data_IF_320589244443
#
_entry.id   IF_320589244443
#
_cell.length_a   1.000
_cell.length_b   1.000
_cell.length_c   1.000
_cell.angle_alpha   90.00
_cell.angle_beta   90.00
_cell.angle_gamma   90.00
#
_symmetry.space_group_name_H-M   'P 1'
#
loop_
_entity.id
_entity.type
_entity.pdbx_description
1 polymer ?
#
# COMPACT_ATOMS: atom_id res chain seq x y z
N UNK A 1 6.40 -41.85 -9.70
CA UNK A 1 6.01 -41.26 -8.25
C UNK A 1 7.18 -40.57 -8.04
N UNK A 2 7.05 -38.71 -8.67
CA UNK A 2 7.33 -38.10 -8.44
C UNK A 2 6.56 -37.06 -7.31
N UNK A 3 7.48 -37.30 -6.20
CA UNK A 3 7.04 -36.47 -4.72
C UNK A 3 7.59 -35.09 -5.12
N UNK A 4 6.75 -33.79 -5.84
CA UNK A 4 7.25 -32.82 -5.73
C UNK A 4 6.64 -31.84 -4.80
N UNK A 5 7.85 -32.00 -4.28
CA UNK A 5 7.68 -30.78 -3.26
C UNK A 5 6.69 -29.86 -2.97
N UNK A 6 5.46 -29.81 -2.34
CA UNK A 6 4.57 -28.41 -2.23
C UNK A 6 5.65 -27.83 -1.60
N UNK A 7 5.99 -26.29 -2.46
CA UNK A 7 6.03 -25.22 -2.09
C UNK A 7 4.88 -24.44 -1.65
N UNK A 8 4.69 -24.93 0.21
CA UNK A 8 3.73 -24.20 0.79
C UNK A 8 4.29 -22.28 1.24
N UNK A 9 4.86 -22.02 0.23
CA UNK A 9 5.38 -20.34 0.81
C UNK A 9 4.30 -19.62 1.62
N UNK A 10 4.06 -20.32 2.65
CA UNK A 10 2.91 -19.12 3.31
C UNK A 10 4.39 -18.60 4.05
N UNK A 11 4.01 -17.39 3.75
CA UNK A 11 4.46 -16.23 4.90
C UNK A 11 3.78 -15.58 5.41
N UNK A 12 3.89 -16.35 7.24
CA UNK A 12 3.00 -16.04 8.03
C UNK A 12 3.43 -14.60 8.11
N UNK A 13 3.54 -13.64 8.21
CA UNK A 13 4.10 -12.48 7.96
C UNK A 13 3.05 -11.38 8.89
N UNK A 14 3.04 -11.40 10.25
CA UNK A 14 2.60 -10.39 10.71
C UNK A 14 2.83 -9.06 10.82
N UNK A 15 2.30 -8.22 10.66
CA UNK A 15 2.88 -6.59 11.06
C UNK A 15 2.71 -6.17 12.34
N UNK A 16 4.05 -6.06 12.62
CA UNK A 16 3.95 -5.64 13.55
C UNK A 16 3.51 -3.74 14.30
N UNK A 17 3.11 -3.53 12.88
CA UNK A 17 2.39 -1.90 13.42
C UNK A 17 3.79 -1.28 13.28
N UNK A 18 5.02 -1.11 13.47
CA UNK A 18 6.12 -0.38 13.50
C UNK A 18 6.25 1.21 12.21
N UNK A 19 4.81 0.78 11.18
CA UNK A 19 5.57 2.02 10.20
C UNK A 19 6.57 2.25 9.41
N UNK A 20 7.66 1.02 9.58
CA UNK A 20 8.95 1.76 8.83
C UNK A 20 8.80 1.03 7.30
N UNK A 21 7.89 0.76 6.55
CA UNK A 21 7.79 0.17 5.36
C UNK A 21 6.68 1.20 4.64
N UNK A 22 5.46 1.87 5.56
CA UNK A 22 5.06 3.03 5.26
C UNK A 22 5.61 4.59 5.24
N UNK A 23 6.60 4.47 6.06
CA UNK A 23 7.66 5.51 6.01
C UNK A 23 9.05 5.90 4.81
N UNK A 24 9.29 4.49 4.72
CA UNK A 24 10.07 4.35 3.83
C UNK A 24 10.13 3.79 2.64
N UNK A 25 9.06 3.09 1.74
CA UNK A 25 8.80 2.68 0.78
C UNK A 25 7.18 3.56 0.27
N UNK A 26 6.85 4.18 1.45
CA UNK A 26 5.74 4.82 0.87
C UNK A 26 4.24 3.74 0.12
N UNK A 27 3.18 4.78 -0.46
CA UNK A 27 2.27 3.96 -0.81
C UNK A 27 2.49 3.76 -2.41
N UNK A 28 2.27 2.46 -3.02
CA UNK A 28 2.10 2.04 -4.55
C UNK A 28 0.90 3.36 -5.34
N UNK A 29 1.06 3.96 -5.93
CA UNK A 29 0.11 4.73 -6.36
C UNK A 29 -1.13 4.37 -7.53
N UNK A 30 -0.05 3.58 -8.46
CA UNK A 30 -0.41 3.01 -9.21
C UNK A 30 -1.10 1.82 -9.34
N UNK A 31 -0.85 1.32 -7.86
CA UNK A 31 -1.88 0.04 -7.44
C UNK A 31 -2.89 0.59 -6.81
N UNK A 32 -3.51 1.45 -6.28
CA UNK A 32 -4.18 2.23 -5.78
C UNK A 32 -5.94 2.31 -6.38
N UNK A 33 -6.89 1.99 -6.06
CA UNK A 33 -7.84 2.56 -7.04
C UNK A 33 -8.68 3.50 -5.83
N UNK A 34 -8.72 5.30 -6.73
CA UNK A 34 -8.69 6.02 -5.82
C UNK A 34 -10.44 5.89 -5.74
N UNK A 35 -11.28 5.39 -6.29
CA UNK A 35 -12.89 5.07 -5.93
C UNK A 35 -13.12 4.64 -5.07
N UNK A 36 -12.17 3.55 -4.43
CA UNK A 36 -12.88 2.36 -3.45
C UNK A 36 -11.82 3.16 -2.31
N UNK A 37 -10.86 4.00 -2.37
CA UNK A 37 -10.20 4.72 -0.90
C UNK A 37 -10.44 6.14 -0.79
N UNK A 38 -11.60 6.62 -1.97
CA UNK A 38 -12.19 7.69 -1.75
C UNK A 38 -13.54 7.38 -0.73
N UNK A 39 -14.59 6.76 -1.43
CA UNK A 39 -15.67 5.86 -0.79
C UNK A 39 -15.74 5.79 0.88
N UNK A 40 -14.43 4.41 0.92
CA UNK A 40 -14.12 4.52 2.10
C UNK A 40 -13.69 5.21 3.48
N UNK A 41 -12.93 6.52 2.68
CA UNK A 41 -12.98 8.00 3.53
C UNK A 41 -13.89 8.81 3.73
N UNK A 42 -15.11 8.47 3.08
CA UNK A 42 -16.58 9.69 3.09
C UNK A 42 -15.68 10.80 2.00
N UNK A 43 -14.93 10.67 1.18
CA UNK A 43 -14.35 12.00 0.90
C UNK A 43 -15.16 12.05 -0.71
N UNK A 44 -15.45 13.19 -1.62
CA UNK A 44 -15.91 13.34 -2.71
C UNK A 44 -14.52 12.56 -3.65
N UNK A 45 -14.69 12.10 -4.90
CA UNK A 45 -13.74 11.35 -5.67
C UNK A 45 -12.62 12.58 -6.35
N UNK A 46 -13.35 13.81 -6.78
CA UNK A 46 -12.88 14.67 -7.29
C UNK A 46 -11.71 15.30 -6.41
N UNK A 47 -12.17 15.56 -5.20
CA UNK A 47 -11.30 16.46 -4.06
C UNK A 47 -10.31 14.93 -3.89
N UNK A 48 -10.66 14.08 -3.78
CA UNK A 48 -9.62 12.89 -3.88
C UNK A 48 -8.42 12.84 -4.73
N UNK A 49 -8.74 12.92 -5.73
CA UNK A 49 -7.85 12.87 -6.86
C UNK A 49 -6.89 14.40 -7.05
N UNK A 50 -7.62 15.21 -6.73
CA UNK A 50 -7.13 16.63 -6.71
C UNK A 50 -6.05 16.90 -5.66
N UNK A 51 -6.67 16.28 -4.25
CA UNK A 51 -5.80 16.42 -2.72
C UNK A 51 -4.21 15.23 -3.15
N UNK A 52 -4.42 14.53 -3.75
CA UNK A 52 -3.67 13.35 -4.26
C UNK A 52 -2.56 13.13 -5.22
N UNK A 53 -3.39 13.99 -6.31
CA UNK A 53 -2.50 14.62 -7.31
C UNK A 53 -2.67 12.84 -8.68
N UNK A 54 -4.14 12.69 -8.76
CA UNK A 54 -4.07 11.67 -9.61
C UNK A 54 -4.52 12.51 -11.08
N UNK A 55 -4.42 12.25 -12.02
CA UNK A 55 -4.89 12.70 -13.51
C UNK A 55 -5.60 11.70 -13.91
N UNK A 56 -6.91 12.03 -14.53
CA UNK A 56 -7.98 11.45 -15.41
C UNK A 56 -7.86 11.97 -17.12
N UNK A 57 -7.81 10.50 -17.64
CA UNK A 57 -7.47 10.78 -19.16
C UNK A 57 -9.19 10.73 -19.32
N UNK A 58 -9.48 12.29 -20.05
CA UNK A 58 -10.23 12.49 -20.59
C UNK A 58 -11.47 11.93 -21.78
N UNK A 59 -10.82 10.61 -22.64
CA UNK A 59 -11.20 10.27 -23.32
C UNK A 59 -11.50 8.48 -23.01
N UNK A 60 -10.52 7.76 -22.05
CA UNK A 60 -10.57 6.70 -21.86
C UNK A 60 -11.66 6.65 -20.48
N UNK A 61 -11.50 8.01 -19.50
CA UNK A 61 -11.84 7.77 -18.31
C UNK A 61 -11.40 7.05 -17.32
N UNK A 62 -9.83 6.70 -17.79
CA UNK A 62 -8.72 5.93 -16.74
C UNK A 62 -8.23 7.12 -15.70
N UNK A 63 -8.02 6.46 -14.68
CA UNK A 63 -7.40 7.54 -13.09
C UNK A 63 -5.96 6.67 -12.87
N UNK A 64 -5.09 7.17 -13.48
CA UNK A 64 -3.71 7.44 -13.02
C UNK A 64 -2.79 8.30 -12.34
N UNK A 65 -1.94 7.85 -11.55
CA UNK A 65 -1.13 8.62 -10.86
C UNK A 65 0.67 8.75 -11.28
N UNK A 66 0.84 9.45 -11.71
CA UNK A 66 2.15 10.13 -12.29
C UNK A 66 3.60 9.92 -11.98
N UNK A 67 2.93 10.22 -10.66
CA UNK A 67 4.32 9.40 -9.35
C UNK A 67 4.30 7.94 -9.29
N UNK A 68 5.42 7.68 -8.94
CA UNK A 68 5.54 5.95 -8.68
C UNK A 68 5.32 5.33 -7.20
N UNK A 69 5.32 6.86 -6.36
CA UNK A 69 4.93 6.59 -5.10
C UNK A 69 5.54 7.76 -4.48
N UNK A 70 4.83 7.41 -2.95
CA UNK A 70 5.29 9.10 -2.07
C UNK A 70 5.81 8.45 -0.40
N UNK A 71 6.98 8.91 -0.48
CA UNK A 71 7.70 8.84 1.31
C UNK A 71 7.48 10.10 1.82
N UNK A 72 6.73 9.88 3.19
CA UNK A 72 6.23 8.73 4.05
C UNK A 72 5.00 8.83 3.59
N UNK A 73 4.33 7.86 3.57
CA UNK A 73 2.46 7.64 2.92
C UNK A 73 1.77 8.20 3.69
N UNK A 74 1.26 9.13 2.58
CA UNK A 74 0.03 10.00 3.31
C UNK A 74 -0.89 9.35 4.67
N UNK A 75 -1.72 8.29 3.82
CA UNK A 75 -2.05 7.35 5.29
C UNK A 75 -1.62 6.47 6.40
N UNK A 76 -0.22 6.95 6.21
CA UNK A 76 -0.27 7.06 7.74
C UNK A 76 -0.49 7.34 8.95
N UNK A 77 -0.97 6.84 9.91
CA UNK A 77 -1.23 7.27 11.26
C UNK A 77 -0.80 7.07 12.22
N UNK A 78 -0.72 7.75 13.79
CA UNK A 78 -0.24 6.85 14.86
C UNK A 78 -1.25 7.25 16.04
N UNK A 79 -1.37 5.82 16.47
CA UNK A 79 -1.77 6.09 17.96
C UNK A 79 -1.15 5.39 18.55
N UNK A 80 -0.45 6.44 19.28
CA UNK A 80 0.70 6.12 20.15
C UNK A 80 1.84 5.89 19.72
N UNK A 81 2.60 4.48 19.63
CA UNK A 81 3.84 4.22 18.88
C UNK A 81 3.82 3.08 18.08
N UNK A 82 2.11 2.80 17.82
CA UNK A 82 1.61 2.19 16.80
C UNK A 82 1.08 2.44 15.76
N UNK A 83 1.91 2.37 14.52
CA UNK A 83 1.19 2.76 13.25
C UNK A 83 -0.07 2.00 12.74
N UNK A 84 -0.50 3.25 12.36
CA UNK A 84 -2.46 2.88 11.87
C UNK A 84 -2.01 3.02 10.71
N UNK A 85 -2.95 2.55 9.35
CA UNK A 85 -3.09 2.49 8.37
C UNK A 85 -4.28 3.56 8.26
N UNK A 86 -4.88 4.59 7.69
CA UNK A 86 -6.32 5.41 7.48
C UNK A 86 -7.11 4.81 6.79
N UNK A 87 -6.37 4.01 5.51
CA UNK A 87 -7.24 3.13 4.46
C UNK A 87 -7.25 1.38 4.85
N UNK A 88 -6.81 0.93 5.77
CA UNK A 88 -6.21 -0.70 6.01
C UNK A 88 -7.15 -1.54 5.10
N UNK A 89 -8.66 -1.26 4.93
CA UNK A 89 -9.37 -2.62 4.57
C UNK A 89 -9.16 -2.24 3.37
N UNK A 90 -8.98 -1.30 2.39
CA UNK A 90 -8.67 -0.68 0.90
C UNK A 90 -7.92 -0.38 0.59
N UNK A 91 -6.26 -1.29 1.24
CA UNK A 91 -5.19 -0.52 0.81
C UNK A 91 -4.68 -1.11 -0.34
N UNK A 92 -3.57 -0.48 -1.32
CA UNK A 92 -3.22 -1.61 -2.37
C UNK A 92 -2.92 -3.09 -2.13
N UNK A 93 -3.50 -3.77 -3.50
CA UNK A 93 -2.56 -5.04 -3.00
C UNK A 93 -1.07 -5.97 -3.05
N UNK A 94 -0.01 -4.83 -2.99
CA UNK A 94 0.78 -5.00 -3.07
C UNK A 94 1.25 -4.20 -1.52
N UNK A 95 0.30 -3.36 -0.80
CA UNK A 95 0.45 -3.01 1.02
C UNK A 95 -0.26 -4.24 1.53
N UNK A 96 -1.09 -4.98 0.81
CA UNK A 96 -1.40 -6.26 1.58
C UNK A 96 -0.87 -7.89 1.56
N UNK A 97 -0.09 -7.77 0.27
CA UNK A 97 0.73 -9.03 0.20
C UNK A 97 2.24 -8.27 0.95
N UNK A 98 2.72 -7.40 1.05
CA UNK A 98 3.49 -7.37 1.80
C UNK A 98 4.47 -8.13 2.88
N UNK A 99 5.61 -8.48 3.34
CA UNK A 99 6.44 -7.87 2.32
C UNK A 99 6.59 -8.88 0.82
N UNK A 100 5.68 -9.69 0.70
CA UNK A 100 5.93 -10.12 -0.87
C UNK A 100 6.73 -11.71 -0.64
N UNK A 101 6.72 -12.69 -1.51
CA UNK A 101 6.87 -13.87 -1.67
C UNK A 101 8.45 -13.62 -1.76
N UNK A 102 8.79 -14.24 -1.43
CA UNK A 102 11.16 -14.32 -0.95
C UNK A 102 11.83 -12.86 -0.52
N UNK A 103 11.10 -12.23 0.40
CA UNK A 103 11.60 -10.78 0.54
C UNK A 103 11.34 -10.87 1.88
N UNK A 104 11.90 -9.81 2.78
CA UNK A 104 12.00 -9.38 4.16
C UNK A 104 11.51 -8.37 4.41
N UNK A 105 10.60 -8.17 5.75
CA UNK A 105 10.11 -6.79 6.38
C UNK A 105 10.80 -6.07 6.57
N UNK A 106 10.58 -4.62 6.20
CA UNK A 106 11.98 -3.12 6.29
C UNK A 106 12.52 -3.29 7.42
N UNK A 107 11.49 -3.68 8.65
CA UNK A 107 12.21 -3.62 9.92
C UNK A 107 13.14 -4.61 10.16
N UNK A 108 13.33 -5.30 9.60
CA UNK A 108 14.33 -6.96 9.64
C UNK A 108 15.65 -6.67 9.01
N UNK A 109 15.39 -5.95 7.78
CA UNK A 109 16.47 -5.29 7.13
C UNK A 109 17.46 -4.40 7.80
N UNK A 110 18.85 -4.91 8.12
CA UNK A 110 19.76 -4.52 8.86
C UNK A 110 20.36 -3.38 7.71
N UNK A 111 20.65 -1.73 8.07
CA UNK A 111 21.80 -1.20 7.43
C UNK A 111 21.48 -0.48 6.47
N UNK A 112 20.82 1.01 6.56
CA UNK A 112 21.15 2.03 6.03
C UNK A 112 21.68 2.62 6.14
#
# INVERSE_FOLDING_TARGET
>A
MLLFEEIVLVMDFNCQRCGRCCKEIGIPWAELDPRLVSDYLNIDLHDFLDCYGFIVNEYSGEIEHAEPGVTPCPFLKWDMEKAVCKIYPVRPWICKGYPGPGTRCRKEQKGF
#
